data_IF_700383501333
#
_entry.id   IF_700383501333
#
_cell.length_a   1.000
_cell.length_b   1.000
_cell.length_c   1.000
_cell.angle_alpha   90.00
_cell.angle_beta   90.00
_cell.angle_gamma   90.00
#
_symmetry.space_group_name_H-M   'P 1'
#
loop_
_entity.id
_entity.type
_entity.pdbx_description
1 polymer ?
#
# COMPACT_ATOMS: atom_id res chain seq x y z
N UNK A 1 -11.31 6.31 6.13
CA UNK A 1 -10.22 5.66 5.74
C UNK A 1 -10.22 5.71 4.02
N UNK A 2 -9.11 6.30 3.54
CA UNK A 2 -9.17 6.26 2.01
C UNK A 2 -9.18 4.57 1.86
N UNK A 3 -9.62 4.52 0.96
CA UNK A 3 -9.76 2.99 0.54
C UNK A 3 -10.20 3.22 -1.40
N UNK A 4 -8.87 1.94 -1.48
CA UNK A 4 -8.74 1.91 -3.35
C UNK A 4 -9.44 0.68 -3.39
N UNK A 5 -9.98 -0.30 -4.38
CA UNK A 5 -10.56 -0.86 -5.30
C UNK A 5 -9.60 -2.18 -5.75
N UNK A 6 -8.58 -2.23 -5.18
CA UNK A 6 -7.66 -2.96 -6.01
C UNK A 6 -6.64 -3.91 -5.50
N UNK A 7 -6.64 -5.46 -5.82
CA UNK A 7 -5.88 -6.57 -5.08
C UNK A 7 -4.82 -5.84 -4.88
N UNK A 8 -4.36 -6.28 -3.72
CA UNK A 8 -2.68 -5.94 -2.67
C UNK A 8 -1.86 -7.03 -3.71
N UNK A 9 -0.82 -6.01 -4.16
CA UNK A 9 0.13 -6.77 -4.69
C UNK A 9 1.38 -7.47 -3.52
N UNK A 10 1.83 -8.35 -3.50
CA UNK A 10 2.69 -9.04 -2.85
C UNK A 10 4.47 -9.04 -3.43
N UNK A 11 4.60 -8.28 -2.30
CA UNK A 11 6.71 -8.25 -2.50
C UNK A 11 7.26 -9.12 -3.58
N UNK A 12 7.13 -10.51 -3.31
CA UNK A 12 7.19 -11.89 -3.87
C UNK A 12 6.97 -11.71 -5.15
N UNK A 13 6.32 -11.21 -5.43
CA UNK A 13 5.63 -10.53 -7.16
C UNK A 13 6.12 -9.91 -8.00
N UNK A 14 6.25 -8.38 -7.53
CA UNK A 14 6.86 -7.17 -7.46
C UNK A 14 7.73 -7.44 -8.46
N UNK A 15 8.92 -8.09 -7.81
CA UNK A 15 10.57 -7.99 -8.47
C UNK A 15 10.92 -9.24 -9.54
N UNK A 16 11.49 -9.07 -10.23
CA UNK A 16 12.19 -9.93 -11.10
C UNK A 16 13.68 -9.78 -10.93
N UNK A 17 13.71 -10.80 -10.17
CA UNK A 17 15.48 -10.30 -9.36
C UNK A 17 15.51 -8.95 -8.48
N UNK A 18 17.07 -8.67 -8.55
CA UNK A 18 17.07 -7.63 -7.34
C UNK A 18 16.69 -6.46 -7.68
N UNK A 19 16.70 -6.17 -9.08
CA UNK A 19 16.48 -4.88 -9.72
C UNK A 19 15.21 -4.18 -10.64
N UNK A 20 14.74 -5.48 -11.20
CA UNK A 20 13.43 -5.29 -12.13
C UNK A 20 12.12 -5.45 -11.74
N UNK A 21 11.50 -4.69 -11.72
CA UNK A 21 9.60 -4.75 -11.40
C UNK A 21 9.69 -5.54 -12.28
N UNK A 22 8.46 -6.91 -12.32
CA UNK A 22 7.81 -7.49 -12.90
C UNK A 22 6.80 -6.58 -13.92
N UNK A 23 5.45 -7.21 -14.82
CA UNK A 23 5.07 -6.53 -15.22
C UNK A 23 3.51 -6.61 -14.38
N UNK A 24 3.56 -7.29 -13.06
CA UNK A 24 2.41 -7.39 -12.77
C UNK A 24 2.41 -5.77 -11.49
N UNK A 25 3.78 -5.79 -11.31
CA UNK A 25 4.02 -4.41 -10.36
C UNK A 25 3.81 -3.22 -11.04
N UNK A 26 4.39 -3.12 -12.21
CA UNK A 26 4.10 -1.76 -13.31
C UNK A 26 2.96 -1.86 -13.44
N UNK A 27 2.21 -2.39 -13.56
CA UNK A 27 1.09 -2.60 -13.50
C UNK A 27 -0.06 -2.06 -12.47
N UNK A 28 0.18 -2.77 -11.60
CA UNK A 28 -0.21 -2.35 -9.81
C UNK A 28 0.13 -0.83 -9.64
N UNK A 29 1.57 -0.70 -9.60
CA UNK A 29 1.82 0.90 -9.56
C UNK A 29 1.22 1.68 -10.60
N UNK A 30 0.73 1.58 -11.76
CA UNK A 30 0.34 2.47 -12.43
C UNK A 30 -1.56 2.66 -12.10
N UNK A 31 -1.72 1.34 -11.76
CA UNK A 31 -3.38 1.72 -11.59
C UNK A 31 -3.56 1.95 -10.18
N UNK A 32 -2.27 2.09 -9.24
CA UNK A 32 -2.39 2.37 -7.81
C UNK A 32 -2.68 3.93 -7.77
N UNK A 33 -1.45 4.30 -8.89
CA UNK A 33 -0.70 5.99 -8.76
C UNK A 33 -2.60 6.95 -9.45
N UNK A 34 -2.75 5.83 -10.66
CA UNK A 34 -4.51 6.60 -10.86
C UNK A 34 -5.79 5.99 -10.31
N UNK A 35 -5.79 5.12 -8.76
CA UNK A 35 -6.75 5.19 -8.27
C UNK A 35 -6.45 6.12 -6.84
N UNK A 36 -5.12 6.51 -6.28
CA UNK A 36 -5.23 7.26 -5.39
C UNK A 36 -5.45 8.86 -5.88
N UNK A 37 -6.36 9.35 -4.70
CA UNK A 37 -6.92 10.77 -4.47
C UNK A 37 -5.57 11.95 -4.92
N UNK A 38 -5.70 13.07 -5.72
CA UNK A 38 -4.55 13.87 -6.19
C UNK A 38 -4.37 14.46 -4.82
N UNK A 39 -5.10 14.47 -3.87
CA UNK A 39 -4.68 15.69 -2.97
C UNK A 39 -5.13 14.55 -1.34
N UNK A 40 -3.67 14.60 -0.85
CA UNK A 40 -3.94 13.63 0.61
C UNK A 40 -2.99 14.52 1.35
N UNK A 41 -3.41 14.99 2.25
CA UNK A 41 -2.63 15.40 3.34
C UNK A 41 -1.97 14.42 4.09
N UNK A 42 -0.77 15.06 3.71
CA UNK A 42 0.59 14.04 5.13
C UNK A 42 1.30 14.70 6.26
N UNK A 43 0.87 14.51 7.06
CA UNK A 43 0.92 15.33 8.43
C UNK A 43 2.29 15.17 8.64
N UNK A 44 2.63 16.63 9.08
CA UNK A 44 4.35 17.06 9.25
C UNK A 44 4.98 16.50 10.44
N UNK A 45 6.35 15.56 10.52
CA UNK A 45 7.07 15.02 11.25
C UNK A 45 6.66 13.49 11.96
N UNK A 46 6.78 13.06 12.62
CA UNK A 46 7.04 11.07 12.44
C UNK A 46 5.42 10.78 12.56
N UNK A 47 5.03 10.26 11.72
CA UNK A 47 4.11 9.57 11.31
C UNK A 47 3.37 7.79 11.74
N UNK A 48 2.17 7.88 11.54
CA UNK A 48 1.79 6.58 12.17
C UNK A 48 0.73 5.92 10.53
N UNK A 49 1.15 4.64 9.91
CA UNK A 49 0.68 4.63 8.83
C UNK A 49 -0.25 3.42 9.37
N UNK A 50 -1.68 3.76 8.74
CA UNK A 50 -2.44 2.45 9.44
C UNK A 50 -2.56 2.18 7.83
N UNK A 51 -2.92 0.80 8.07
CA UNK A 51 -2.92 0.04 6.55
C UNK A 51 -3.99 -1.17 6.85
N UNK A 52 -4.72 -1.23 5.94
CA UNK A 52 -5.79 -2.31 5.76
C UNK A 52 -5.93 -3.07 4.46
N UNK A 53 -5.49 -5.11 4.58
CA UNK A 53 -5.67 -5.28 3.37
C UNK A 53 -6.80 -6.19 2.78
N UNK A 54 -7.51 -5.86 1.90
CA UNK A 54 -8.18 -6.93 1.73
C UNK A 54 -8.11 -8.19 0.98
N UNK A 55 -7.70 -9.53 0.81
CA UNK A 55 -7.20 -10.47 0.56
C UNK A 55 -8.33 -11.56 0.18
N UNK A 56 -8.28 -12.60 -1.43
CA UNK A 56 -9.56 -13.03 -1.33
C UNK A 56 -8.41 -15.10 -1.07
N UNK A 57 -7.27 -14.32 -0.68
CA UNK A 57 -6.78 -15.57 -0.17
C UNK A 57 -6.11 -15.34 0.93
N UNK A 58 -6.87 -16.55 2.10
CA UNK A 58 -6.46 -16.63 3.41
C UNK A 58 -4.67 -16.72 3.48
N UNK A 59 -4.02 -17.41 2.41
CA UNK A 59 -2.95 -17.56 2.85
C UNK A 59 -2.04 -16.62 2.02
N UNK A 60 -2.74 -15.65 2.18
CA UNK A 60 -1.65 -14.08 1.88
C UNK A 60 -1.45 -13.52 3.14
N UNK A 61 0.34 -12.85 3.45
CA UNK A 61 0.60 -12.79 4.95
C UNK A 61 0.21 -11.07 4.39
N UNK A 62 0.03 -10.47 5.61
CA UNK A 62 -0.17 -9.35 5.96
C UNK A 62 0.46 -8.10 5.95
N UNK A 63 2.26 -8.48 5.76
CA UNK A 63 3.08 -7.39 5.34
C UNK A 63 3.61 -7.45 4.27
N UNK A 64 3.33 -8.87 3.69
CA UNK A 64 3.95 -8.97 2.08
C UNK A 64 3.47 -7.56 1.34
N UNK A 65 2.40 -7.04 1.27
CA UNK A 65 1.81 -5.78 0.38
C UNK A 65 2.57 -4.30 0.87
N UNK A 66 2.76 -4.51 1.86
CA UNK A 66 3.08 -3.17 2.43
C UNK A 66 4.23 -2.53 1.42
N UNK A 67 5.26 -2.51 2.02
CA UNK A 67 6.69 -2.10 0.78
C UNK A 67 6.43 -1.63 -0.63
N UNK A 68 5.44 -2.52 -1.43
CA UNK A 68 5.35 -2.17 -2.93
C UNK A 68 3.82 -0.68 -2.36
N UNK A 69 3.31 -0.99 -1.83
CA UNK A 69 2.19 0.22 -1.58
C UNK A 69 2.80 1.52 -0.99
N UNK A 70 3.56 1.41 0.13
CA UNK A 70 4.36 2.80 0.36
C UNK A 70 5.17 2.95 -0.54
N UNK A 71 5.85 2.32 -1.18
CA UNK A 71 6.59 3.19 -2.28
C UNK A 71 5.87 3.49 -3.41
N UNK A 72 4.91 3.54 -3.35
CA UNK A 72 3.57 4.28 -4.49
C UNK A 72 3.14 5.39 -3.55
N UNK A 73 2.79 5.18 -2.46
CA UNK A 73 2.39 6.72 -1.87
C UNK A 73 3.84 7.42 -1.65
N UNK A 74 4.85 7.25 -1.73
CA UNK A 74 5.73 8.09 -1.53
C UNK A 74 6.17 8.78 -2.80
N UNK A 75 5.61 7.94 -4.14
CA UNK A 75 6.05 8.70 -5.53
C UNK A 75 4.73 9.34 -5.63
N UNK A 76 3.46 9.41 -4.94
CA UNK A 76 1.99 10.08 -5.22
C UNK A 76 2.00 11.20 -4.34
N UNK A 77 2.41 11.08 -3.21
CA UNK A 77 2.89 12.08 -2.22
C UNK A 77 3.66 12.88 -1.76
N UNK A 78 4.80 12.46 -2.27
CA UNK A 78 6.11 13.08 -2.38
C UNK A 78 6.83 13.37 -0.29
N UNK A 79 6.10 12.82 0.23
CA UNK A 79 7.40 11.87 1.61
C UNK A 79 8.22 11.18 1.76
N UNK A 80 8.88 11.13 2.67
CA UNK A 80 9.55 9.85 2.64
C UNK A 80 9.47 8.74 3.85
N UNK A 81 9.49 7.39 3.58
CA UNK A 81 8.87 6.46 4.31
C UNK A 81 9.83 6.10 5.62
N UNK A 82 11.26 7.13 5.71
CA UNK A 82 11.89 7.30 7.22
C UNK A 82 11.05 7.86 8.21
N UNK A 83 9.93 8.72 7.52
CA UNK A 83 9.05 9.46 8.63
C UNK A 83 8.03 8.74 9.38
N UNK A 84 7.86 7.11 8.73
CA UNK A 84 6.83 6.66 9.17
C UNK A 84 7.68 5.97 10.45
N UNK A 85 7.21 6.02 11.50
CA UNK A 85 7.47 5.41 12.90
C UNK A 85 6.97 4.37 13.35
N UNK A 86 5.24 4.73 13.04
CA UNK A 86 4.75 2.64 13.71
C UNK A 86 3.43 3.11 12.26
N UNK A 87 3.53 1.59 12.23
CA UNK A 87 2.60 1.05 11.25
C UNK A 87 1.53 0.38 12.50
N UNK A 88 0.25 0.24 11.46
CA UNK A 88 -0.76 -0.94 11.88
C UNK A 88 -1.32 -1.14 10.88
N UNK A 89 -1.49 -2.63 10.89
CA UNK A 89 -1.34 -3.27 9.46
C UNK A 89 -2.51 -4.53 9.79
N UNK A 90 -3.83 -4.17 9.14
CA UNK A 90 -4.55 -5.45 9.37
C UNK A 90 -5.24 -6.50 7.99
N UNK A 91 -4.93 -7.36 8.24
CA UNK A 91 -5.99 -8.63 6.90
C UNK A 91 -7.22 -8.64 7.15
N UNK A 92 -7.28 -8.76 6.13
CA UNK A 92 -9.65 -8.59 6.31
C UNK A 92 -9.04 -10.22 4.78
N UNK A 93 -10.25 -11.05 5.28
CA UNK A 93 -10.72 -11.80 4.27
C UNK A 93 -12.27 -11.67 3.66
N UNK A 94 -11.97 -11.31 2.14
CA UNK A 94 -13.04 -11.00 1.44
C UNK A 94 -13.62 -12.17 0.05
N UNK A 95 -14.05 -12.00 -0.47
CA UNK A 95 -14.54 -12.80 -1.72
C UNK A 95 -13.25 -12.14 -2.99
N UNK A 96 -13.63 -13.31 -3.98
CA UNK A 96 -12.53 -12.80 -5.20
C UNK A 96 -13.26 -11.79 -5.93
N UNK A 97 -12.65 -10.72 -6.65
CA UNK A 97 -13.34 -9.53 -6.89
C UNK A 97 -13.62 -8.02 -6.19
N UNK A 98 -13.58 -8.22 -4.90
CA UNK A 98 -13.45 -7.40 -3.50
C UNK A 98 -12.49 -7.13 -2.92
N UNK A 99 -10.97 -7.37 -3.40
CA UNK A 99 -10.04 -6.86 -2.83
C UNK A 99 -9.85 -5.57 -2.48
N UNK A 100 -9.00 -5.00 -1.75
CA UNK A 100 -8.80 -3.88 -1.67
C UNK A 100 -8.03 -3.43 -0.23
N UNK A 101 -7.78 -2.27 -0.38
CA UNK A 101 -6.67 -1.46 -0.11
C UNK A 101 -7.16 -0.11 1.20
N UNK A 102 -7.03 -0.11 2.27
CA UNK A 102 -7.10 1.61 2.91
C UNK A 102 -6.43 1.78 3.65
N UNK A 103 -5.46 3.05 3.50
CA UNK A 103 -4.69 3.75 4.27
C UNK A 103 -5.59 4.90 4.90
N UNK A 104 -4.49 5.59 5.98
CA UNK A 104 -4.68 6.63 6.80
C UNK A 104 -3.93 6.79 7.53
N UNK A 105 -2.79 8.54 7.25
CA UNK A 105 -1.92 8.79 8.10
C UNK A 105 -2.59 9.58 9.33
N UNK A 106 -1.43 9.41 10.38
CA UNK A 106 -1.56 10.36 11.30
C UNK A 106 -0.49 10.26 11.74
N UNK A 107 -0.30 12.12 12.92
CA UNK A 107 1.25 12.57 12.99
C UNK A 107 1.44 11.70 14.79
N UNK A 108 2.60 11.60 14.81
CA UNK A 108 2.52 11.15 15.93
C UNK A 108 3.01 12.36 17.10
N UNK A 109 2.68 12.21 18.12
CA UNK A 109 2.98 13.37 18.97
C UNK A 109 4.38 12.67 20.12
#
# INVERSE_FOLDING_TARGET
>A
MIQLDIKPLSVNKAWKGKRFKTNDYKRYDRDCFTLLPKAVEVPQGDLKLTLVFGFSSKASDADNPVKCFVDILQKKYGFNDNKIYEYSIKKVDVKKGQEFIQFHFEQLK
#
